data_IF_828172772983
#
_entry.id   IF_828172772983
#
_cell.length_a   1.000
_cell.length_b   1.000
_cell.length_c   1.000
_cell.angle_alpha   90.00
_cell.angle_beta   90.00
_cell.angle_gamma   90.00
#
_symmetry.space_group_name_H-M   'P 1'
#
loop_
_entity.id
_entity.type
_entity.pdbx_description
1 polymer ?
#
# COMPACT_ATOMS: atom_id res chain seq x y z
N UNK A 1 -13.63 -8.16 4.36
CA UNK A 1 -13.55 -9.08 3.11
C UNK A 1 -11.82 -9.41 2.83
N UNK A 2 -11.91 -10.47 2.39
CA UNK A 2 -10.56 -10.92 2.02
C UNK A 2 -10.30 -10.50 0.53
N UNK A 3 -8.76 -10.07 0.30
CA UNK A 3 -8.50 -10.03 -1.07
C UNK A 3 -7.57 -10.95 -1.58
N UNK A 4 -7.63 -11.19 -2.73
CA UNK A 4 -6.47 -12.12 -3.63
C UNK A 4 -5.33 -11.12 -3.48
N UNK A 5 -5.53 -9.48 -3.60
CA UNK A 5 -3.81 -8.81 -4.04
C UNK A 5 -4.03 -8.08 -3.04
N UNK A 6 -3.28 -7.51 -2.43
CA UNK A 6 -2.94 -6.23 -1.65
C UNK A 6 -1.66 -5.44 -1.96
N UNK A 7 -1.93 -4.51 -2.55
CA UNK A 7 -0.46 -3.72 -3.33
C UNK A 7 -0.47 -2.48 -2.12
N UNK A 8 1.09 -2.59 -1.79
CA UNK A 8 1.20 -1.01 -0.62
C UNK A 8 2.06 -0.37 -1.72
N UNK A 9 1.94 1.37 -1.56
CA UNK A 9 2.92 2.00 -2.37
C UNK A 9 3.36 2.86 -0.69
N UNK A 10 4.39 3.31 -1.39
CA UNK A 10 5.07 4.63 0.01
C UNK A 10 3.99 5.99 -0.54
N UNK A 11 3.89 6.27 -1.96
CA UNK A 11 2.77 7.54 -2.32
C UNK A 11 1.77 6.73 -3.23
N UNK A 12 0.64 7.87 -3.41
CA UNK A 12 -0.11 7.16 -4.70
C UNK A 12 0.65 7.80 -5.47
N UNK A 13 0.16 6.40 -6.92
CA UNK A 13 1.22 6.73 -7.62
C UNK A 13 2.34 5.35 -7.84
N UNK A 14 2.77 4.92 -6.84
CA UNK A 14 3.74 3.93 -6.98
C UNK A 14 3.06 2.88 -7.48
N UNK A 15 2.24 2.01 -6.96
CA UNK A 15 1.50 0.83 -7.24
C UNK A 15 1.05 1.10 -8.89
N UNK A 16 0.37 1.83 -9.49
CA UNK A 16 0.24 2.38 -10.38
C UNK A 16 0.95 2.31 -11.64
N UNK A 17 2.19 2.73 -11.24
CA UNK A 17 3.50 2.49 -11.81
C UNK A 17 4.43 1.41 -12.19
N UNK A 18 4.26 0.39 -10.95
CA UNK A 18 5.02 -0.95 -10.80
C UNK A 18 4.14 -1.71 -11.21
N UNK A 19 3.12 -1.37 -10.54
CA UNK A 19 1.83 -2.48 -10.82
C UNK A 19 0.28 -2.92 -11.50
N UNK A 20 0.29 -1.32 -11.95
CA UNK A 20 -0.95 -1.21 -12.43
C UNK A 20 -1.65 -1.97 -12.99
N UNK A 21 -1.04 -2.40 -14.59
CA UNK A 21 -1.43 -3.77 -15.30
C UNK A 21 -1.48 -5.03 -15.08
N UNK A 22 -0.85 -5.40 -14.01
CA UNK A 22 -0.93 -6.49 -13.04
C UNK A 22 -2.09 -6.46 -12.22
N UNK A 23 -2.71 -5.58 -11.45
CA UNK A 23 -3.70 -4.99 -10.41
C UNK A 23 -5.02 -5.34 -11.54
N UNK A 24 -4.78 -4.52 -12.50
CA UNK A 24 -6.03 -4.55 -13.57
C UNK A 24 -6.25 -5.78 -14.22
N UNK A 25 -5.14 -6.23 -15.05
CA UNK A 25 -5.42 -7.83 -15.02
C UNK A 25 -5.94 -8.66 -14.40
N UNK A 26 -5.60 -8.72 -12.98
CA UNK A 26 -6.41 -10.16 -11.93
C UNK A 26 -7.93 -9.34 -11.59
N UNK A 27 -8.24 -7.94 -11.43
CA UNK A 27 -9.56 -7.57 -11.08
C UNK A 27 -10.15 -7.84 -12.52
N UNK A 28 -9.93 -8.04 -13.54
CA UNK A 28 -10.68 -8.24 -14.75
C UNK A 28 -10.88 -10.35 -14.56
N UNK A 29 -10.05 -10.19 -14.22
CA UNK A 29 -10.22 -11.96 -14.03
C UNK A 29 -11.18 -12.41 -12.44
N UNK A 30 -11.84 -11.14 -11.82
CA UNK A 30 -12.23 -11.68 -10.54
C UNK A 30 -11.88 -11.59 -9.92
N UNK A 31 -10.74 -11.51 -9.59
CA UNK A 31 -9.93 -11.13 -8.06
C UNK A 31 -10.20 -10.38 -7.54
N UNK A 32 -10.34 -9.71 -6.31
CA UNK A 32 -10.68 -8.76 -5.54
C UNK A 32 -9.15 -8.42 -5.41
N UNK A 33 -8.54 -7.30 -5.68
CA UNK A 33 -7.18 -6.35 -5.89
C UNK A 33 -7.85 -5.19 -4.87
N UNK A 34 -7.07 -4.85 -3.92
CA UNK A 34 -6.83 -3.44 -3.90
C UNK A 34 -5.51 -2.53 -3.16
N UNK A 35 -5.32 -1.49 -2.89
CA UNK A 35 -4.12 -0.60 -2.73
C UNK A 35 -4.34 -0.05 -1.42
N UNK A 36 -2.79 0.35 -1.18
CA UNK A 36 -2.42 1.04 0.56
C UNK A 36 -1.53 2.02 0.22
N UNK A 37 -1.90 2.94 0.35
CA UNK A 37 -1.15 3.89 0.10
C UNK A 37 -0.18 4.60 1.58
N UNK A 38 1.17 4.14 1.84
CA UNK A 38 1.57 4.43 3.43
C UNK A 38 1.41 5.98 3.86
N UNK A 39 1.66 7.13 2.62
CA UNK A 39 1.96 8.18 2.77
C UNK A 39 0.46 9.44 2.08
N UNK A 40 0.19 10.23 1.93
CA UNK A 40 -0.51 11.60 1.55
C UNK A 40 0.49 11.80 0.15
N UNK A 41 1.62 11.72 -0.44
CA UNK A 41 2.34 12.28 -1.31
C UNK A 41 2.42 13.81 -1.05
N UNK A 42 2.45 14.76 0.17
CA UNK A 42 2.48 15.85 0.39
C UNK A 42 3.70 16.28 0.28
N UNK A 43 4.53 15.87 0.28
CA UNK A 43 6.01 16.60 -0.14
C UNK A 43 6.27 16.33 -1.75
N UNK A 44 5.15 16.43 -2.39
CA UNK A 44 5.51 16.00 -3.62
C UNK A 44 5.12 17.81 -4.34
N UNK A 45 6.14 17.53 -5.31
CA UNK A 45 6.36 19.31 -5.51
C UNK A 45 4.60 19.98 -6.41
N UNK A 46 4.28 18.96 -6.86
CA UNK A 46 2.80 19.16 -7.70
C UNK A 46 1.67 19.04 -6.69
N UNK A 47 0.77 19.70 -7.13
CA UNK A 47 -0.90 19.06 -6.04
C UNK A 47 -1.04 19.93 -4.78
N UNK A 48 -1.90 19.30 -4.27
CA UNK A 48 -1.62 19.03 -2.80
C UNK A 48 -2.50 17.51 -2.39
N UNK A 49 -3.25 17.74 -1.23
CA UNK A 49 -3.46 16.04 -0.31
C UNK A 49 -4.44 15.72 -1.20
N UNK A 50 -5.66 16.61 -1.30
CA UNK A 50 -7.07 16.64 -1.44
C UNK A 50 -7.05 16.56 -3.01
N UNK A 51 -6.19 17.01 -4.25
CA UNK A 51 -6.38 16.43 -5.51
C UNK A 51 -5.95 15.05 -5.41
N UNK A 52 -4.38 14.79 -4.65
CA UNK A 52 -4.11 13.68 -4.68
C UNK A 52 -4.42 12.43 -4.55
N UNK A 53 -5.60 12.79 -3.10
CA UNK A 53 -6.65 11.24 -2.95
C UNK A 53 -7.90 11.44 -3.63
N UNK A 54 -8.01 11.92 -4.50
CA UNK A 54 -9.13 11.97 -5.88
C UNK A 54 -8.49 11.43 -7.06
N UNK A 55 -7.40 11.58 -7.10
CA UNK A 55 -6.55 11.37 -8.47
C UNK A 55 -6.07 9.72 -7.67
N UNK A 56 -5.95 9.83 -6.91
CA UNK A 56 -6.19 8.14 -6.88
C UNK A 56 -7.15 7.30 -6.16
N UNK A 57 -8.19 8.22 -5.83
CA UNK A 57 -9.53 7.57 -5.78
C UNK A 57 -9.84 7.16 -7.36
N UNK A 58 -9.65 7.95 -8.33
CA UNK A 58 -10.07 7.50 -9.80
C UNK A 58 -9.36 6.50 -10.52
N UNK A 59 -7.83 6.46 -9.77
CA UNK A 59 -6.96 5.41 -10.50
C UNK A 59 -7.32 3.98 -9.53
N UNK A 60 -7.71 3.99 -8.32
CA UNK A 60 -8.54 2.78 -8.15
C UNK A 60 -9.44 2.10 -9.18
N UNK A 61 -10.63 2.82 -8.66
CA UNK A 61 -12.10 3.03 -9.89
C UNK A 61 -11.67 2.26 -11.40
N UNK A 62 -10.63 2.82 -12.04
CA UNK A 62 -10.26 2.70 -13.52
C UNK A 62 -9.16 1.21 -13.39
N UNK A 63 -8.34 1.03 -12.12
CA UNK A 63 -7.78 -0.70 -12.12
C UNK A 63 -8.66 -1.76 -11.28
N UNK A 64 -9.97 -1.42 -11.34
CA UNK A 64 -11.00 -2.09 -10.72
C UNK A 64 -10.94 -2.36 -9.36
N UNK A 65 -10.25 -1.37 -8.34
CA UNK A 65 -9.46 -2.03 -7.21
C UNK A 65 -10.42 -2.03 -6.31
N UNK A 66 -10.70 -2.90 -5.11
CA UNK A 66 -12.44 -3.21 -4.14
C UNK A 66 -12.42 -1.80 -3.35
N UNK A 67 -10.87 -1.66 -3.26
CA UNK A 67 -10.12 -0.83 -1.45
C UNK A 67 -9.16 0.09 -2.20
N UNK A 68 -9.14 1.40 -2.01
CA UNK A 68 -7.80 2.37 -1.56
C UNK A 68 -7.69 2.73 -0.34
N UNK A 69 -6.91 2.54 0.29
CA UNK A 69 -6.68 3.05 1.42
C UNK A 69 -5.44 4.34 1.98
N UNK A 70 -5.58 5.09 2.74
CA UNK A 70 -4.42 5.42 2.93
C UNK A 70 -3.70 6.01 4.57
N UNK A 71 -2.56 5.62 5.11
CA UNK A 71 -2.19 5.22 6.12
C UNK A 71 -1.71 6.72 7.04
N UNK A 72 -1.67 7.77 6.22
CA UNK A 72 -1.19 8.77 6.21
C UNK A 72 0.01 9.39 7.18
N UNK A 73 0.97 7.90 6.87
CA UNK A 73 2.41 8.21 7.29
C UNK A 73 3.06 9.70 6.95
N UNK A 74 4.22 10.15 7.81
CA UNK A 74 4.49 11.41 7.21
C UNK A 74 5.32 11.25 6.05
N UNK A 75 5.25 11.83 4.51
CA UNK A 75 6.15 11.71 3.54
C UNK A 75 7.25 12.35 3.66
N UNK A 76 8.63 11.52 3.46
CA UNK A 76 9.56 11.55 3.22
C UNK A 76 10.24 10.92 4.80
N UNK A 77 9.17 10.31 5.55
CA UNK A 77 9.70 9.93 6.59
C UNK A 77 9.42 8.58 7.06
N UNK A 78 8.91 7.61 5.83
CA UNK A 78 8.16 6.58 6.59
C UNK A 78 9.45 5.67 7.95
N UNK A 79 8.27 5.67 8.76
CA UNK A 79 8.77 5.02 10.38
C UNK A 79 8.88 3.65 9.94
N UNK A 80 10.13 3.15 10.61
CA UNK A 80 10.63 1.61 10.61
C UNK A 80 10.63 1.70 12.08
N UNK A 81 9.34 1.74 12.52
CA UNK A 81 9.22 1.42 14.14
C UNK A 81 8.14 0.47 14.93
N UNK A 82 8.13 -0.27 15.38
CA UNK A 82 7.21 -1.56 15.68
C UNK A 82 5.89 -0.77 15.61
N UNK A 83 5.23 0.32 16.25
CA UNK A 83 4.00 1.01 15.86
C UNK A 83 3.46 0.82 14.72
N UNK A 84 4.42 1.16 14.15
CA UNK A 84 3.86 1.40 12.43
C UNK A 84 4.26 0.14 11.78
N UNK A 85 4.88 -1.24 11.72
CA UNK A 85 4.84 -2.34 11.74
C UNK A 85 3.20 -3.07 12.11
N UNK A 86 2.91 -2.81 13.29
CA UNK A 86 1.80 -2.81 13.67
C UNK A 86 0.31 -2.68 12.84
N UNK A 87 0.78 -1.03 12.67
CA UNK A 87 -0.55 -0.55 11.60
C UNK A 87 -0.92 -1.11 10.98
N UNK A 88 0.59 -1.58 9.73
CA UNK A 88 0.72 -2.29 8.34
C UNK A 88 0.03 -3.40 8.79
N UNK A 89 0.62 -4.68 9.24
CA UNK A 89 -0.14 -5.75 10.16
C UNK A 89 -1.53 -5.74 10.75
N UNK A 90 -2.39 -4.94 10.91
CA UNK A 90 -3.50 -4.95 11.12
C UNK A 90 -4.49 -4.65 9.63
N UNK A 91 -3.81 -4.17 8.73
CA UNK A 91 -4.50 -4.23 7.75
C UNK A 91 -4.27 -5.21 6.54
N UNK A 92 -3.41 -6.11 6.75
CA UNK A 92 -2.94 -7.38 6.35
C UNK A 92 -3.85 -8.16 7.16
N UNK A 93 -3.93 -8.50 7.86
CA UNK A 93 -5.14 -8.80 8.72
C UNK A 93 -6.50 -8.87 8.76
N UNK A 94 -7.01 -7.51 8.60
CA UNK A 94 -8.45 -7.10 8.13
C UNK A 94 -8.74 -7.47 6.51
N UNK A 95 -7.66 -7.53 5.73
CA UNK A 95 -8.00 -8.04 4.61
C UNK A 95 -7.38 -9.27 3.93
N UNK A 96 -6.97 -9.88 4.86
CA UNK A 96 -5.80 -11.49 4.48
C UNK A 96 -5.57 -11.83 3.22
N UNK A 97 -4.72 -11.16 2.79
CA UNK A 97 -4.16 -10.71 1.17
C UNK A 97 -3.65 -12.32 0.65
N UNK A 98 -3.96 -13.09 0.03
CA UNK A 98 -2.94 -14.25 -0.59
C UNK A 98 -2.05 -13.98 -1.04
N UNK A 99 -1.83 -12.86 -1.59
CA UNK A 99 -0.78 -11.88 -2.46
C UNK A 99 -0.17 -10.69 -1.97
N UNK A 100 0.74 -10.07 -1.21
CA UNK A 100 1.27 -8.43 -0.65
C UNK A 100 2.01 -8.16 -1.89
N UNK A 101 1.75 -7.18 -2.51
CA UNK A 101 2.71 -5.95 -3.40
C UNK A 101 3.40 -5.00 -2.27
N UNK A 102 4.92 -5.03 -2.80
CA UNK A 102 5.56 -3.66 -2.68
C UNK A 102 5.78 -2.82 -3.20
N UNK A 103 7.03 -1.80 -2.64
CA UNK A 103 7.94 -0.96 -3.63
C UNK A 103 9.13 -2.18 -3.42
N UNK A 104 9.92 -1.92 -4.63
CA UNK A 104 11.42 -2.64 -4.26
C UNK A 104 12.17 -2.39 -3.67
N UNK A 105 13.18 -3.86 -2.59
CA UNK A 105 13.86 -3.08 -1.64
C UNK A 105 14.79 -2.24 -1.85
N UNK A 106 15.08 -1.88 -3.27
CA UNK A 106 16.56 -1.06 -3.29
C UNK A 106 15.46 0.07 -4.46
N UNK A 107 15.56 1.40 -4.13
CA UNK A 107 15.78 2.54 -5.10
C UNK A 107 15.91 3.79 -4.77
N UNK A 108 16.01 4.57 -5.76
CA UNK A 108 16.95 6.06 -5.50
C UNK A 108 15.95 6.70 -4.30
N UNK A 109 14.69 6.25 -4.49
CA UNK A 109 13.94 6.57 -3.23
C UNK A 109 13.98 6.32 -2.65
N UNK A 110 14.24 6.83 -1.06
CA UNK A 110 15.06 6.27 0.19
C UNK A 110 13.13 5.58 1.00
N UNK A 111 12.10 6.31 0.79
CA UNK A 111 10.51 5.79 1.20
C UNK A 111 10.66 4.43 0.41
N UNK A 112 10.75 4.08 -0.63
CA UNK A 112 10.34 2.70 -1.18
C UNK A 112 10.83 1.72 -0.57
N UNK A 113 12.33 1.68 0.01
CA UNK A 113 13.03 0.64 0.10
C UNK A 113 12.58 1.07 1.98
N UNK A 114 12.27 1.34 2.39
CA UNK A 114 11.51 1.79 4.21
C UNK A 114 10.26 1.25 3.85
N UNK A 115 9.57 1.66 3.17
CA UNK A 115 8.10 0.97 2.66
C UNK A 115 8.32 -0.48 2.65
N UNK A 116 9.16 -1.17 1.86
CA UNK A 116 9.59 -2.30 1.42
C UNK A 116 9.98 -2.99 2.75
N UNK A 117 10.98 -2.72 3.71
CA UNK A 117 11.14 -3.01 4.82
C UNK A 117 10.42 -3.05 6.13
N UNK A 118 8.99 -2.27 5.63
CA UNK A 118 8.01 -1.70 6.74
C UNK A 118 7.00 -3.04 6.48
N UNK A 119 6.95 -3.25 5.50
CA UNK A 119 5.57 -4.09 4.95
C UNK A 119 6.12 -5.83 4.79
N UNK A 120 7.31 -6.05 4.47
CA UNK A 120 8.01 -7.16 4.86
C UNK A 120 7.95 -7.64 6.52
N UNK A 121 7.99 -6.90 6.93
CA UNK A 121 8.06 -7.37 8.64
C UNK A 121 6.71 -7.29 8.97
N UNK A 122 5.56 -6.57 8.93
CA UNK A 122 4.28 -6.75 8.69
C UNK A 122 3.75 -8.02 8.21
N UNK A 123 3.84 -8.14 7.39
CA UNK A 123 3.57 -9.74 6.53
C UNK A 123 4.42 -10.63 8.05
N UNK A 124 5.19 -10.56 8.29
CA UNK A 124 5.57 -11.72 9.19
C UNK A 124 4.59 -11.68 10.66
N UNK A 125 4.89 -10.40 11.41
CA UNK A 125 3.48 -9.88 12.00
C UNK A 125 2.48 -10.13 12.17
N UNK A 126 1.85 -10.21 10.95
CA UNK A 126 0.27 -10.27 10.57
C UNK A 126 0.18 -11.74 10.79
N UNK A 127 1.22 -12.92 10.39
CA UNK A 127 0.90 -14.38 10.44
C UNK A 127 1.22 -14.87 12.37
N UNK A 128 1.56 -13.70 13.16
CA UNK A 128 1.94 -14.44 14.61
C UNK A 128 0.43 -14.11 15.55
N UNK A 129 0.02 -14.93 15.64
CA UNK A 129 -1.38 -15.58 16.76
C UNK A 129 -1.40 -14.75 17.45
N UNK A 130 -0.55 -14.41 18.58
CA UNK A 130 -0.33 -13.75 19.52
C UNK A 130 0.05 -12.75 19.98
N UNK A 131 0.48 -12.02 18.70
CA UNK A 131 -0.04 -10.41 18.58
C UNK A 131 -1.20 -9.95 18.56
N UNK A 132 -1.57 -9.12 19.24
CA UNK A 132 -2.81 -8.52 19.06
C UNK A 132 -2.96 -7.30 18.10
N UNK A 133 -3.31 -6.77 17.65
CA UNK A 133 -3.79 -5.69 16.40
C UNK A 133 -4.83 -5.23 16.29
#
# INVERSE_FOLDING_TARGET
MKLNILAFGAHPDDVELGAGGLLAAHANAGDATGIVDLTRGEMGTRGNAEIREEEARVAADILGCKIRLNMAMPDGQISYDHESQLKVAKIIRKYQPDIVLMNAPTDRHPDHGRASKLIEEACFLAGLNKIEL
#
